data_IF_883627924674
#
_entry.id   IF_883627924674
#
_cell.length_a   1.000
_cell.length_b   1.000
_cell.length_c   1.000
_cell.angle_alpha   90.00
_cell.angle_beta   90.00
_cell.angle_gamma   90.00
#
_symmetry.space_group_name_H-M   'P 1'
#
loop_
_entity.id
_entity.type
_entity.pdbx_description
1 polymer ?
#
# COMPACT_ATOMS: atom_id res chain seq x y z
N UNK A 1 -14.17 -12.77 10.13
CA UNK A 1 -14.21 -12.01 8.90
C UNK A 1 -14.43 -10.81 8.56
N UNK A 2 -15.43 -10.35 8.91
CA UNK A 2 -16.06 -8.91 8.87
C UNK A 2 -15.04 -7.66 9.21
N UNK A 3 -14.70 -7.69 10.64
CA UNK A 3 -13.57 -6.80 11.07
C UNK A 3 -12.37 -6.90 10.14
N UNK A 4 -11.74 -7.76 9.41
CA UNK A 4 -10.65 -7.92 8.17
C UNK A 4 -11.20 -7.27 7.45
N UNK A 5 -12.25 -7.55 7.01
CA UNK A 5 -12.62 -6.91 5.25
C UNK A 5 -12.55 -5.29 5.94
N UNK A 6 -13.46 -5.05 6.66
CA UNK A 6 -13.44 -3.97 7.79
C UNK A 6 -11.87 -3.03 7.33
N UNK A 7 -11.15 -3.71 8.09
CA UNK A 7 -9.84 -2.92 8.06
C UNK A 7 -9.06 -3.05 7.15
N UNK A 8 -9.53 -4.10 5.99
CA UNK A 8 -8.01 -3.72 5.16
C UNK A 8 -8.64 -3.32 4.15
N UNK A 9 -9.86 -2.97 3.50
CA UNK A 9 -10.36 -2.33 2.79
C UNK A 9 -9.63 -0.60 2.08
N UNK A 10 -9.48 -0.26 3.21
CA UNK A 10 -8.95 1.22 3.44
C UNK A 10 -7.38 0.95 3.07
N UNK A 11 -6.80 0.16 3.75
CA UNK A 11 -5.28 -0.19 3.25
C UNK A 11 -5.08 -0.50 2.13
N UNK A 12 -5.88 -1.60 1.40
CA UNK A 12 -5.84 -1.99 0.46
C UNK A 12 -6.39 -0.75 -0.64
N UNK A 13 -7.35 0.00 -0.71
CA UNK A 13 -7.21 1.35 -1.15
C UNK A 13 -6.63 1.95 -1.55
N UNK A 14 -5.95 2.72 -0.34
CA UNK A 14 -4.47 3.47 -0.33
C UNK A 14 -3.31 2.92 -0.73
N UNK A 15 -3.12 1.49 -0.62
CA UNK A 15 -2.06 0.57 -1.41
C UNK A 15 -2.19 0.89 -2.86
N UNK A 16 -3.76 0.49 -3.59
CA UNK A 16 -3.68 0.36 -5.02
C UNK A 16 -3.46 1.37 -5.80
N UNK A 17 -4.12 2.27 -4.35
CA UNK A 17 -3.78 4.48 -5.30
C UNK A 17 -2.63 4.28 -5.77
N UNK A 18 -1.78 3.89 -4.89
CA UNK A 18 -0.31 4.27 -4.74
C UNK A 18 0.48 3.52 -5.88
N UNK A 19 0.30 2.16 -6.08
CA UNK A 19 0.88 1.27 -6.44
C UNK A 19 0.50 0.97 -8.16
N UNK A 20 -0.88 0.81 -8.02
CA UNK A 20 -1.60 0.34 -9.40
C UNK A 20 -2.49 -1.01 -8.91
N UNK A 21 -3.37 -1.44 -9.63
CA UNK A 21 -4.56 -2.20 -9.51
C UNK A 21 -3.70 -3.30 -9.72
N UNK A 22 -2.97 -3.48 -10.76
CA UNK A 22 -2.36 -4.80 -11.35
C UNK A 22 -1.17 -5.17 -10.42
N UNK A 23 -0.51 -4.22 -9.88
CA UNK A 23 0.61 -4.27 -9.11
C UNK A 23 0.02 -5.02 -7.76
N UNK A 24 -1.30 -4.71 -7.35
CA UNK A 24 -2.04 -4.89 -5.94
C UNK A 24 -2.29 -6.58 -5.98
N UNK A 25 -2.62 -6.40 -6.97
CA UNK A 25 -3.41 -8.11 -7.25
C UNK A 25 -2.18 -8.85 -7.47
N UNK A 26 -1.56 -8.91 -8.25
CA UNK A 26 -0.13 -9.33 -8.15
C UNK A 26 0.06 -9.99 -6.98
N UNK A 27 0.57 -8.86 -6.19
CA UNK A 27 1.29 -8.91 -4.80
C UNK A 27 0.54 -9.51 -3.85
N UNK A 28 -0.68 -9.43 -3.90
CA UNK A 28 -1.72 -9.90 -3.02
C UNK A 28 -2.04 -11.67 -3.35
N UNK A 29 -1.64 -11.76 -4.64
CA UNK A 29 -2.37 -13.61 -5.02
C UNK A 29 -1.05 -13.96 -4.96
N UNK A 30 0.33 -13.45 -4.62
CA UNK A 30 1.39 -14.06 -4.50
C UNK A 30 1.75 -13.58 -2.97
N UNK A 31 3.64 -13.15 -3.24
CA UNK A 31 4.03 -12.98 -2.16
C UNK A 31 3.36 -11.99 -0.91
N UNK A 32 2.96 -11.07 -0.85
CA UNK A 32 2.61 -10.88 0.22
C UNK A 32 1.23 -11.65 0.94
N UNK A 33 0.73 -13.03 0.97
CA UNK A 33 0.14 -13.82 0.95
C UNK A 33 0.80 -15.06 1.19
N UNK A 34 1.87 -15.38 0.07
CA UNK A 34 2.87 -16.91 0.48
C UNK A 34 4.04 -16.34 0.91
N UNK A 35 4.84 -15.53 0.95
CA UNK A 35 5.86 -15.23 1.91
C UNK A 35 5.55 -15.20 3.36
N UNK A 36 4.91 -14.46 3.89
CA UNK A 36 4.43 -14.35 5.39
C UNK A 36 4.26 -15.43 5.62
N UNK A 37 2.65 -16.92 5.03
CA UNK A 37 2.72 -17.49 5.13
C UNK A 37 3.82 -18.86 5.22
N UNK A 38 4.90 -18.67 4.04
CA UNK A 38 5.62 -19.78 4.02
C UNK A 38 6.79 -19.74 5.51
N UNK A 39 7.11 -19.01 6.11
CA UNK A 39 7.84 -17.73 6.49
C UNK A 39 7.27 -18.40 8.32
N UNK A 40 5.76 -17.67 8.36
CA UNK A 40 5.27 -18.52 9.87
C UNK A 40 5.23 -20.36 9.57
N UNK A 41 5.10 -20.81 8.56
CA UNK A 41 5.08 -22.45 8.47
C UNK A 41 6.25 -22.74 8.66
N UNK A 42 7.52 -22.17 8.62
CA UNK A 42 8.74 -23.03 8.41
C UNK A 42 9.15 -22.38 10.12
N UNK A 43 8.55 -21.78 10.63
CA UNK A 43 8.73 -21.14 12.17
C UNK A 43 8.17 -22.30 12.82
N UNK A 44 6.88 -22.46 13.00
CA UNK A 44 6.11 -23.19 13.62
C UNK A 44 6.23 -24.81 13.47
N UNK A 45 7.01 -25.09 11.92
CA UNK A 45 7.31 -26.81 12.02
C UNK A 45 8.75 -27.09 12.59
N UNK A 46 9.57 -25.82 11.92
CA UNK A 46 11.12 -26.39 12.25
C UNK A 46 11.45 -25.56 13.66
N UNK A 47 10.81 -24.46 14.29
CA UNK A 47 11.43 -24.08 15.36
C UNK A 47 10.46 -24.19 16.61
N UNK A 48 9.30 -23.89 16.44
CA UNK A 48 8.31 -24.34 17.67
C UNK A 48 7.84 -25.82 17.50
N UNK A 49 7.95 -26.44 16.35
CA UNK A 49 7.58 -28.05 16.25
C UNK A 49 6.38 -28.09 16.26
N UNK A 50 5.00 -27.74 16.02
CA UNK A 50 3.94 -27.64 16.30
C UNK A 50 3.33 -27.54 14.99
N UNK A 51 2.12 -27.78 14.51
CA UNK A 51 1.22 -28.09 13.30
C UNK A 51 0.00 -27.44 13.41
N UNK A 52 0.04 -26.28 13.61
CA UNK A 52 -1.03 -25.47 14.07
C UNK A 52 -1.41 -25.16 12.76
N UNK A 53 -2.89 -24.65 12.31
CA UNK A 53 -3.73 -24.65 10.88
C UNK A 53 -3.93 -23.24 11.08
N UNK A 54 -3.36 -22.24 10.91
CA UNK A 54 -3.50 -20.58 10.63
C UNK A 54 -4.16 -20.26 9.67
N UNK A 55 -5.83 -19.53 9.26
CA UNK A 55 -6.47 -19.13 7.99
C UNK A 55 -6.81 -17.65 8.16
N UNK A 56 -6.50 -16.50 7.34
CA UNK A 56 -7.21 -15.04 7.57
C UNK A 56 -6.79 -14.36 6.75
N UNK A 57 -7.64 -13.13 6.36
CA UNK A 57 -6.92 -11.89 5.55
C UNK A 57 -6.60 -11.07 6.84
N UNK A 58 -6.44 -11.37 7.76
CA UNK A 58 -5.67 -9.96 8.72
C UNK A 58 -4.05 -10.11 8.75
N UNK A 59 -3.52 -11.48 8.07
CA UNK A 59 -2.12 -11.10 7.75
C UNK A 59 -1.87 -9.65 6.97
N UNK A 60 -2.77 -9.59 5.92
CA UNK A 60 -2.79 -8.54 5.13
C UNK A 60 -2.74 -7.10 5.56
N UNK A 61 -4.00 -7.16 7.01
CA UNK A 61 -4.23 -5.82 7.67
C UNK A 61 -2.61 -5.68 8.17
N UNK A 62 -2.21 -6.38 9.17
CA UNK A 62 -0.99 -6.03 9.73
C UNK A 62 0.15 -5.71 8.94
N UNK A 63 0.62 -6.20 7.76
CA UNK A 63 1.46 -6.29 6.20
C UNK A 63 1.15 -4.48 5.82
N UNK A 64 -0.15 -4.17 5.37
CA UNK A 64 -0.19 -3.12 4.96
C UNK A 64 -0.22 -1.93 6.15
N UNK A 65 -0.91 -2.16 7.40
CA UNK A 65 -0.70 -1.35 8.81
C UNK A 65 0.90 -0.97 8.72
N UNK A 66 1.83 -1.69 8.86
CA UNK A 66 3.17 -1.72 8.87
C UNK A 66 3.97 -1.19 7.74
N UNK A 67 2.96 -1.48 6.48
CA UNK A 67 3.91 -0.30 5.63
C UNK A 67 3.31 0.96 5.39
N UNK A 68 2.07 1.32 6.28
CA UNK A 68 1.17 2.42 5.66
C UNK A 68 2.32 3.48 6.86
N UNK A 69 2.62 3.26 8.46
CA UNK A 69 2.60 3.60 9.29
C UNK A 69 4.38 4.05 9.49
N UNK A 70 5.18 3.20 8.46
CA UNK A 70 6.18 3.66 8.03
C UNK A 70 6.55 4.77 6.97
N UNK A 71 5.87 5.14 6.03
CA UNK A 71 4.92 6.39 5.25
C UNK A 71 4.73 7.27 6.56
N UNK A 72 3.82 7.03 7.65
CA UNK A 72 3.12 7.50 8.39
C UNK A 72 4.52 8.90 9.96
N UNK A 73 4.86 7.82 10.30
CA UNK A 73 6.46 7.76 11.56
C UNK A 73 7.24 9.20 10.48
N UNK A 74 7.27 9.07 8.89
CA UNK A 74 8.34 10.52 8.56
C UNK A 74 7.84 11.89 8.93
N UNK A 75 6.48 12.06 8.57
CA UNK A 75 5.88 13.26 9.14
C UNK A 75 5.30 13.31 11.22
N UNK A 76 5.16 11.62 11.17
CA UNK A 76 4.57 12.06 12.69
C UNK A 76 5.07 10.72 13.47
N UNK A 77 6.77 11.06 13.76
CA UNK A 77 7.39 9.92 14.32
C UNK A 77 6.52 9.86 15.60
N UNK A 78 6.14 10.22 16.70
CA UNK A 78 5.44 9.84 18.10
C UNK A 78 4.41 10.64 18.01
N UNK A 79 3.26 9.50 18.85
CA UNK A 79 2.03 9.53 18.57
C UNK A 79 2.44 10.15 20.65
N UNK A 80 1.23 10.74 21.28
CA UNK A 80 1.28 11.07 22.39
C UNK A 80 0.06 10.05 23.50
N UNK A 81 0.92 9.35 24.69
CA UNK A 81 -0.18 8.90 24.82
C UNK A 81 0.22 9.43 26.50
N UNK A 82 -1.31 10.51 26.90
CA UNK A 82 -0.67 11.35 27.96
C UNK A 82 0.67 11.63 27.93
N UNK A 83 1.52 11.62 29.17
CA UNK A 83 2.92 12.13 29.39
C UNK A 83 4.15 11.64 28.38
N UNK A 84 3.77 10.23 27.91
CA UNK A 84 4.71 9.69 27.21
C UNK A 84 4.63 9.50 25.56
N UNK A 85 5.67 9.59 24.76
CA UNK A 85 5.82 9.73 23.33
C UNK A 85 6.32 8.12 22.90
N UNK A 86 5.10 7.85 22.32
CA UNK A 86 5.18 6.04 21.59
C UNK A 86 5.27 6.50 20.20
N UNK A 87 6.60 5.38 19.99
CA UNK A 87 7.04 5.58 18.72
C UNK A 87 6.35 5.19 17.66
N UNK A 88 6.10 6.23 16.66
CA UNK A 88 4.57 5.91 15.92
C UNK A 88 4.76 4.81 14.59
N UNK A 89 5.85 4.02 14.21
CA UNK A 89 6.53 2.82 13.83
C UNK A 89 6.13 1.61 14.72
N UNK A 90 5.66 1.54 16.14
CA UNK A 90 5.48 0.57 17.05
C UNK A 90 3.37 0.19 17.04
N UNK A 91 2.91 1.18 16.56
CA UNK A 91 1.58 0.82 16.09
C UNK A 91 0.86 -0.11 16.08
N UNK A 92 1.88 -0.99 14.74
CA UNK A 92 1.52 -2.42 14.01
C UNK A 92 1.68 -3.46 15.29
N UNK A 93 2.96 -3.25 15.81
CA UNK A 93 3.18 -4.58 16.49
C UNK A 93 3.04 -4.45 17.97
N UNK A 94 2.10 -3.40 18.27
CA UNK A 94 1.27 -3.46 19.64
C UNK A 94 -0.21 -3.22 19.31
N UNK A 95 -0.43 -3.41 18.01
CA UNK A 95 -1.78 -3.81 17.44
C UNK A 95 -1.98 -5.16 17.33
N UNK A 96 -0.74 -5.91 17.04
CA UNK A 96 -0.53 -7.43 16.99
C UNK A 96 -0.51 -8.10 18.44
N UNK A 97 -0.03 -7.06 19.59
CA UNK A 97 0.06 -7.67 20.79
C UNK A 97 -1.53 -7.83 20.86
N UNK A 98 -2.30 -6.86 20.79
CA UNK A 98 -3.27 -6.25 21.37
C UNK A 98 -4.76 -7.54 20.69
N UNK A 99 -4.13 -7.31 19.64
CA UNK A 99 -5.49 -8.62 18.72
C UNK A 99 -4.56 -9.70 19.22
N UNK A 100 -3.40 -10.67 19.77
CA UNK A 100 -3.54 -12.05 20.36
C UNK A 100 -3.92 -11.81 21.63
N UNK A 101 -3.74 -11.31 22.34
CA UNK A 101 -4.75 -11.64 24.19
C UNK A 101 -6.10 -11.09 23.59
N UNK A 102 -6.91 -10.66 22.54
CA UNK A 102 -8.13 -9.85 22.49
C UNK A 102 -9.02 -11.27 22.04
N UNK A 103 -8.44 -11.37 20.77
CA UNK A 103 -9.21 -12.36 19.85
C UNK A 103 -8.41 -13.83 19.77
N UNK A 104 -9.75 -14.87 20.46
CA UNK A 104 -9.29 -16.13 20.92
C UNK A 104 -8.80 -16.69 19.17
N UNK A 105 -8.15 -17.70 18.89
CA UNK A 105 -7.67 -18.93 18.36
C UNK A 105 -6.75 -18.03 16.81
N UNK A 106 -6.05 -16.85 17.21
CA UNK A 106 -5.20 -16.16 15.88
C UNK A 106 -3.76 -16.58 16.76
N UNK A 107 -3.27 -16.32 15.56
CA UNK A 107 -1.70 -16.72 15.61
C UNK A 107 -0.84 -15.29 15.29
N UNK A 108 -0.17 -15.30 16.90
CA UNK A 108 0.90 -13.80 17.44
C UNK A 108 2.06 -14.03 16.10
N UNK A 109 3.00 -15.18 15.97
CA UNK A 109 3.49 -15.40 14.86
C UNK A 109 3.30 -15.30 13.50
N UNK A 110 2.56 -15.51 13.24
CA UNK A 110 1.48 -15.17 11.67
C UNK A 110 1.00 -13.47 11.41
N UNK A 111 0.92 -13.00 12.48
CA UNK A 111 0.34 -11.37 12.94
C UNK A 111 2.09 -10.55 12.65
N UNK A 112 3.26 -11.46 13.40
CA UNK A 112 4.15 -10.82 13.20
C UNK A 112 4.94 -10.80 11.64
N UNK A 113 5.06 -12.25 10.92
CA UNK A 113 5.04 -12.35 9.94
C UNK A 113 4.46 -11.44 8.85
N UNK A 114 3.68 -10.92 9.19
CA UNK A 114 2.58 -10.21 8.22
C UNK A 114 3.11 -8.96 8.34
N UNK A 115 3.08 -8.16 9.46
CA UNK A 115 3.83 -6.98 9.93
C UNK A 115 5.35 -6.91 9.74
N UNK A 116 6.32 -8.16 9.93
CA UNK A 116 7.59 -7.93 9.43
C UNK A 116 7.86 -8.10 7.77
N UNK A 117 6.51 -8.69 7.08
CA UNK A 117 7.20 -8.41 5.62
C UNK A 117 6.76 -6.53 5.14
N UNK A 118 5.67 -6.08 5.84
CA UNK A 118 5.37 -4.93 5.64
C UNK A 118 6.28 -3.66 6.08
N UNK A 119 6.83 -4.06 7.18
CA UNK A 119 8.39 -3.60 7.28
C UNK A 119 9.43 -3.82 6.40
N UNK A 120 9.84 -4.56 5.56
CA UNK A 120 10.59 -4.88 4.31
C UNK A 120 10.29 -4.13 3.34
N UNK A 121 8.88 -3.86 2.77
CA UNK A 121 7.89 -3.49 2.05
C UNK A 121 8.74 -1.81 1.87
N UNK A 122 7.97 -0.94 3.17
CA UNK A 122 8.05 0.21 3.39
C UNK A 122 9.64 0.41 3.72
N UNK A 123 10.58 -0.51 3.75
CA UNK A 123 12.23 0.14 3.71
C UNK A 123 12.54 -0.07 2.39
N UNK A 124 11.72 -0.42 1.46
CA UNK A 124 12.20 -1.00 0.13
C UNK A 124 13.05 -1.75 -0.07
N UNK A 125 13.38 -2.55 0.67
CA UNK A 125 14.75 -4.01 0.31
C UNK A 125 13.75 -5.10 -0.33
N UNK A 126 12.30 -5.23 -0.58
CA UNK A 126 11.43 -6.18 -1.05
C UNK A 126 10.76 -5.62 -2.33
N UNK A 127 10.95 -3.99 -2.84
CA UNK A 127 10.55 -3.74 -4.33
C UNK A 127 10.76 -4.40 -5.84
N UNK A 128 11.79 -5.54 -5.22
CA UNK A 128 12.42 -6.19 -6.77
C UNK A 128 10.79 -7.37 -6.78
N UNK A 129 9.87 -7.47 -5.78
CA UNK A 129 8.69 -8.41 -5.39
C UNK A 129 7.71 -7.85 -6.97
N UNK A 130 7.60 -6.43 -6.93
CA UNK A 130 7.00 -6.14 -8.30
C UNK A 130 7.09 -6.25 -9.32
N UNK A 131 6.23 -6.59 -10.68
CA UNK A 131 6.74 -7.63 -11.98
C UNK A 131 7.01 -5.64 -12.67
N UNK A 132 7.92 -6.67 -13.29
CA UNK A 132 8.42 -5.26 -14.75
C UNK A 132 7.60 -4.85 -15.31
N UNK A 133 7.19 -3.43 -15.46
CA UNK A 133 6.56 -2.79 -16.03
C UNK A 133 5.65 -2.67 -17.17
N UNK A 134 7.06 -3.35 -18.19
CA UNK A 134 6.70 -3.73 -19.16
C UNK A 134 5.22 -5.08 -19.44
N UNK A 135 5.51 -5.70 -18.45
CA UNK A 135 4.56 -6.86 -18.16
C UNK A 135 2.91 -6.52 -17.83
N UNK A 136 3.29 -5.73 -17.12
CA UNK A 136 2.19 -5.34 -16.46
C UNK A 136 1.11 -4.33 -17.69
N UNK A 137 1.85 -3.39 -18.44
CA UNK A 137 1.46 -2.54 -19.45
C UNK A 137 0.81 -3.34 -20.21
N UNK A 138 1.73 -4.51 -20.72
CA UNK A 138 1.06 -5.42 -21.73
C UNK A 138 -0.08 -6.00 -21.17
N UNK A 139 -0.11 -6.53 -19.99
CA UNK A 139 -1.42 -7.24 -20.07
C UNK A 139 -2.91 -6.15 -19.78
N UNK A 140 -2.47 -4.48 -19.33
CA UNK A 140 -3.32 -3.89 -19.04
C UNK A 140 -4.08 -3.43 -20.58
N UNK A 141 -2.91 -3.48 -21.43
CA UNK A 141 -3.29 -3.10 -23.10
C UNK A 141 -4.14 -4.41 -23.63
N UNK A 142 -3.13 -5.62 -23.03
CA UNK A 142 -4.22 -6.76 -24.35
C UNK A 142 -5.59 -6.70 -23.55
N UNK A 143 -6.17 -6.62 -22.04
CA UNK A 143 -7.24 -6.85 -21.31
C UNK A 143 -8.14 -5.74 -21.57
N UNK A 144 -7.65 -4.63 -21.91
CA UNK A 144 -8.17 -3.25 -22.52
C UNK A 144 -9.07 -2.82 -20.94
N UNK A 145 -7.95 -2.95 -19.57
CA UNK A 145 -8.67 -2.72 -18.58
C UNK A 145 -9.59 -1.50 -18.14
N UNK A 146 -8.68 -0.32 -18.69
CA UNK A 146 -9.34 0.68 -18.16
C UNK A 146 -10.65 1.17 -18.80
N UNK A 147 -10.91 0.67 -20.19
CA UNK A 147 -12.62 0.22 -20.22
C UNK A 147 -12.88 -0.25 -20.17
N UNK A 148 -12.87 -1.36 -19.18
CA UNK A 148 -13.67 -2.22 -18.82
C UNK A 148 -14.22 -2.70 -17.40
N UNK A 149 -13.07 -1.87 -16.53
CA UNK A 149 -13.08 -2.43 -15.17
C UNK A 149 -13.13 -0.20 -14.68
N UNK A 150 -14.37 -0.20 -14.01
CA UNK A 150 -14.56 1.18 -13.16
C UNK A 150 -13.86 1.36 -11.99
N UNK A 151 -12.74 2.44 -11.83
CA UNK A 151 -11.82 2.62 -10.97
C UNK A 151 -10.67 1.76 -10.79
N UNK A 152 -10.45 1.61 -12.07
CA UNK A 152 -8.90 0.40 -12.35
C UNK A 152 -7.92 2.17 -12.23
N UNK A 153 -6.92 1.49 -11.61
CA UNK A 153 -5.83 2.63 -11.17
C UNK A 153 -4.49 2.15 -12.16
N UNK A 154 -4.26 2.59 -13.32
CA UNK A 154 -3.20 1.96 -14.43
C UNK A 154 -1.78 2.12 -13.79
N UNK A 155 -1.32 1.22 -14.58
CA UNK A 155 0.35 1.40 -14.30
C UNK A 155 0.71 2.79 -15.01
N UNK A 156 0.55 3.29 -15.57
CA UNK A 156 0.97 5.09 -16.33
C UNK A 156 0.82 5.88 -15.06
N UNK A 157 -0.36 5.96 -14.23
CA UNK A 157 -1.09 6.99 -13.26
C UNK A 157 -0.01 6.79 -12.28
N UNK A 158 0.84 5.68 -11.85
CA UNK A 158 1.76 5.27 -10.82
C UNK A 158 3.22 6.54 -11.47
N UNK A 159 3.35 6.69 -12.71
CA UNK A 159 4.76 7.17 -13.08
C UNK A 159 4.39 8.73 -13.40
N UNK A 160 3.42 9.22 -13.64
CA UNK A 160 3.03 10.63 -13.85
C UNK A 160 2.02 11.07 -13.07
N UNK A 161 1.77 10.20 -12.37
CA UNK A 161 0.77 10.96 -10.96
C UNK A 161 -0.81 10.95 -11.55
N UNK A 162 -1.59 10.97 -10.59
CA UNK A 162 -3.22 11.00 -10.59
C UNK A 162 -3.85 12.05 -11.99
N UNK A 163 -3.01 12.75 -11.68
CA UNK A 163 -3.38 14.27 -12.69
C UNK A 163 -2.37 14.33 -13.85
N UNK A 164 -1.37 13.27 -14.64
CA UNK A 164 -0.27 13.28 -15.47
C UNK A 164 0.36 14.50 -14.87
N UNK A 165 1.87 14.50 -15.60
CA UNK A 165 2.61 15.92 -15.88
C UNK A 165 1.56 16.77 -16.16
N UNK A 166 1.62 17.85 -15.66
CA UNK A 166 0.65 18.79 -16.57
C UNK A 166 1.19 19.59 -17.55
N UNK A 167 1.03 19.82 -19.20
CA UNK A 167 1.60 20.12 -19.76
C UNK A 167 2.16 21.13 -19.88
N UNK A 168 3.65 21.08 -19.12
CA UNK A 168 4.18 22.31 -19.54
C UNK A 168 4.55 22.71 -21.36
N UNK A 169 3.47 22.24 -21.76
CA UNK A 169 3.66 23.62 -23.16
C UNK A 169 4.09 24.97 -22.92
N UNK A 170 5.56 25.65 -22.68
CA UNK A 170 6.30 26.64 -23.19
C UNK A 170 6.03 26.97 -24.19
N UNK A 171 4.60 27.55 -24.52
CA UNK A 171 4.11 28.49 -25.51
C UNK A 171 5.42 29.05 -25.80
N UNK A 172 5.90 28.86 -27.06
CA UNK A 172 7.15 30.55 -27.54
C UNK A 172 5.69 31.15 -27.57
N UNK A 173 6.13 32.41 -27.04
CA UNK A 173 5.32 34.02 -27.09
C UNK A 173 5.05 34.30 -28.34
N UNK A 174 5.19 33.20 -29.67
CA UNK A 174 5.54 33.99 -31.03
C UNK A 174 4.12 33.87 -31.78
N UNK A 175 3.26 33.33 -32.04
CA UNK A 175 2.64 33.17 -32.64
C UNK A 175 1.12 33.00 -32.66
N UNK A 176 0.57 33.32 -31.56
CA UNK A 176 -1.40 33.39 -31.43
C UNK A 176 -1.73 34.39 -31.78
N UNK A 177 -3.35 33.80 -32.98
CA UNK A 177 -3.56 35.25 -33.14
C UNK A 177 -4.26 36.44 -31.99
N UNK A 178 -4.38 37.41 -32.03
CA UNK A 178 -4.67 38.18 -30.80
C UNK A 178 -6.31 38.03 -31.10
N UNK A 179 -6.50 37.55 -30.29
CA UNK A 179 -8.39 38.25 -30.17
C UNK A 179 -8.46 38.79 -28.84
N UNK A 180 -9.41 40.16 -28.69
CA UNK A 180 -9.15 41.14 -27.59
C UNK A 180 -9.74 41.53 -26.77
N UNK A 181 -9.19 41.60 -25.64
CA UNK A 181 -9.55 42.15 -24.47
C UNK A 181 -10.83 41.88 -23.67
N UNK A 182 -10.27 41.36 -21.99
CA UNK A 182 -11.15 42.03 -20.94
C UNK A 182 -11.42 41.00 -19.99
N UNK A 183 -10.87 41.29 -18.82
CA UNK A 183 -11.47 40.17 -17.38
C UNK A 183 -10.07 40.02 -16.12
N UNK A 184 -9.73 41.40 -15.09
CA UNK A 184 -8.43 40.91 -14.36
C UNK A 184 -9.18 39.79 -13.63
N UNK A 185 -8.16 39.27 -12.98
CA UNK A 185 -7.65 38.71 -11.34
C UNK A 185 -7.20 37.53 -11.55
N UNK A 186 -5.60 37.25 -11.43
CA UNK A 186 -5.27 36.60 -11.35
C UNK A 186 -4.87 36.49 -9.41
N UNK A 187 -5.01 35.68 -8.46
CA UNK A 187 -4.57 35.16 -7.50
C UNK A 187 -4.11 33.74 -7.01
N UNK A 188 -3.06 33.69 -6.87
CA UNK A 188 -2.36 32.30 -6.78
C UNK A 188 -1.96 32.55 -5.04
N UNK A 189 -2.71 31.62 -4.34
CA UNK A 189 -1.78 31.63 -2.91
C UNK A 189 -2.64 30.76 -1.95
N UNK A 190 -1.96 30.22 -0.85
CA UNK A 190 -0.60 30.23 -0.23
C UNK A 190 -0.32 28.76 -0.72
#
# INVERSE_FOLDING_TARGET
MIFNLVAVTPLVERFESEYGTLVTLVLFTGPFGTIPGGVYTLLEKFVLRSNTIVMGASIWVFLLLSAEVMKTQKTNPYFSVGPYRVPTWTTPLMLVGVTSILVPNVSLIGHLCGAGLGYLWASGYIKFLVPHEKILRWLETKLNLLARLPHYVSVDQKTYGRYGVLPTAAIPLGNMPRSPVVGDGQRLGP
#
